data_IF_959857952449
#
_entry.id   IF_959857952449
#
_cell.length_a   1.000
_cell.length_b   1.000
_cell.length_c   1.000
_cell.angle_alpha   90.00
_cell.angle_beta   90.00
_cell.angle_gamma   90.00
#
_symmetry.space_group_name_H-M   'P 1'
#
loop_
_entity.id
_entity.type
_entity.pdbx_description
1 polymer ?
#
# COMPACT_ATOMS: atom_id res chain seq x y z
N UNK A 1 -18.37 -5.49 -22.51
CA UNK A 1 -17.91 -4.12 -23.00
C UNK A 1 -17.00 -4.07 -22.40
N UNK A 2 -15.81 -3.39 -23.52
CA UNK A 2 -14.67 -2.67 -22.48
C UNK A 2 -14.57 -2.13 -21.64
N UNK A 3 -15.74 -1.06 -21.50
CA UNK A 3 -15.70 0.49 -20.86
C UNK A 3 -16.28 -0.10 -19.60
N UNK A 4 -17.17 -1.41 -19.12
CA UNK A 4 -17.84 -1.39 -18.40
C UNK A 4 -16.57 -2.44 -17.28
N UNK A 5 -15.98 -3.09 -17.67
CA UNK A 5 -14.91 -3.41 -17.05
C UNK A 5 -14.67 -2.40 -15.91
N UNK A 6 -14.65 -2.97 -14.90
CA UNK A 6 -14.25 -2.01 -13.68
C UNK A 6 -12.68 -1.73 -13.57
N UNK A 7 -12.78 -0.96 -12.79
CA UNK A 7 -10.90 -0.39 -12.62
C UNK A 7 -10.35 -1.16 -12.07
N UNK A 8 -10.65 -2.48 -11.32
CA UNK A 8 -10.10 -3.39 -10.39
C UNK A 8 -9.55 -4.03 -11.65
N UNK A 9 -10.59 -4.50 -12.18
CA UNK A 9 -10.11 -5.61 -13.65
C UNK A 9 -8.85 -4.77 -14.59
N UNK A 10 -9.30 -3.90 -14.90
CA UNK A 10 -8.01 -3.13 -15.73
C UNK A 10 -6.88 -2.89 -14.76
N UNK A 11 -6.74 -2.65 -13.68
CA UNK A 11 -5.80 -2.26 -12.54
C UNK A 11 -4.75 -3.82 -12.60
N UNK A 12 -5.56 -5.46 -12.51
CA UNK A 12 -4.90 -6.35 -12.68
C UNK A 12 -4.49 -6.26 -13.65
N UNK A 13 -4.85 -6.10 -15.08
CA UNK A 13 -4.58 -6.32 -16.48
C UNK A 13 -3.33 -5.77 -16.93
N UNK A 14 -3.03 -4.46 -15.89
CA UNK A 14 -1.98 -3.62 -16.00
C UNK A 14 -0.75 -4.04 -14.69
N UNK A 15 -0.79 -4.62 -13.78
CA UNK A 15 0.04 -5.67 -12.89
C UNK A 15 0.21 -6.74 -13.84
N UNK A 16 -1.00 -7.43 -14.06
CA UNK A 16 -0.34 -8.30 -14.72
C UNK A 16 0.82 -8.27 -16.36
N UNK A 17 0.38 -7.43 -16.90
CA UNK A 17 1.53 -7.01 -18.11
C UNK A 17 2.92 -6.36 -17.75
N UNK A 18 2.87 -5.75 -17.03
CA UNK A 18 4.06 -5.39 -16.14
C UNK A 18 5.11 -6.49 -15.46
N UNK A 19 4.38 -7.50 -15.02
CA UNK A 19 5.10 -8.68 -14.46
C UNK A 19 5.33 -9.84 -16.17
N UNK A 20 5.22 -9.61 -16.71
CA UNK A 20 5.60 -10.25 -18.15
C UNK A 20 7.41 -10.10 -18.03
N UNK A 21 7.29 -8.97 -17.79
CA UNK A 21 8.86 -8.54 -18.14
C UNK A 21 9.72 -9.39 -17.06
N UNK A 22 9.15 -10.33 -15.82
CA UNK A 22 9.66 -10.66 -14.72
C UNK A 22 10.68 -9.61 -14.13
N UNK A 23 10.12 -8.62 -13.70
CA UNK A 23 10.73 -7.73 -12.45
C UNK A 23 10.99 -7.96 -11.22
N UNK A 24 12.33 -7.82 -11.00
CA UNK A 24 12.82 -7.87 -9.14
C UNK A 24 11.81 -7.15 -8.54
N UNK A 25 11.29 -6.20 -9.10
CA UNK A 25 11.07 -4.90 -8.30
C UNK A 25 9.39 -4.29 -9.35
N UNK A 26 8.34 -4.07 -8.57
CA UNK A 26 7.40 -3.36 -8.85
C UNK A 26 7.16 -2.36 -7.96
N UNK A 27 7.07 -1.07 -8.54
CA UNK A 27 6.66 0.00 -8.57
C UNK A 27 5.14 0.26 -8.41
N UNK A 28 4.64 0.75 -7.78
CA UNK A 28 3.29 0.63 -7.22
C UNK A 28 3.00 2.00 -7.29
N UNK A 29 2.19 3.12 -7.68
CA UNK A 29 1.86 4.76 -6.94
C UNK A 29 0.40 4.64 -7.24
N UNK A 30 -0.40 4.77 -5.68
CA UNK A 30 -1.87 4.48 -5.30
C UNK A 30 -2.68 3.79 -6.41
N UNK A 31 -2.11 2.25 -6.44
CA UNK A 31 -2.88 1.33 -7.24
C UNK A 31 -3.93 1.29 -7.43
N UNK A 32 -4.57 1.87 -6.06
CA UNK A 32 -5.85 1.58 -6.23
C UNK A 32 -6.98 2.29 -6.18
N UNK A 33 -6.91 4.05 -6.67
CA UNK A 33 -7.03 5.39 -6.38
C UNK A 33 -8.22 5.29 -7.31
N UNK A 34 -9.46 5.10 -7.33
CA UNK A 34 -11.04 5.67 -8.15
C UNK A 34 -11.41 4.46 -8.38
N UNK A 35 -11.08 3.35 -6.95
CA UNK A 35 -11.57 1.95 -7.40
C UNK A 35 -12.70 1.57 -5.64
N UNK A 36 -13.82 0.93 -6.53
CA UNK A 36 -14.98 0.23 -4.87
C UNK A 36 -13.69 -0.45 -4.01
N UNK A 37 -14.20 -0.60 -2.95
CA UNK A 37 -13.92 -1.31 -1.58
C UNK A 37 -13.64 -2.57 -2.19
N UNK A 38 -14.59 -3.49 -2.97
CA UNK A 38 -14.43 -4.84 -3.08
C UNK A 38 -13.06 -4.92 -4.05
N UNK A 39 -12.79 -4.09 -4.88
CA UNK A 39 -12.18 -4.21 -6.40
C UNK A 39 -10.43 -3.97 -5.41
N UNK A 40 -10.61 -2.71 -4.45
CA UNK A 40 -9.07 -2.42 -3.72
C UNK A 40 -8.58 -3.28 -3.30
N UNK A 41 -9.60 -4.37 -1.91
CA UNK A 41 -9.02 -5.13 -1.64
C UNK A 41 -8.81 -6.58 -2.35
N UNK A 42 -9.20 -7.09 -4.11
CA UNK A 42 -8.62 -7.51 -4.46
C UNK A 42 -7.17 -7.59 -4.96
N UNK A 43 -7.11 -5.90 -5.49
CA UNK A 43 -5.91 -5.59 -5.69
C UNK A 43 -4.90 -5.85 -4.75
N UNK A 44 -5.17 -5.50 -3.35
CA UNK A 44 -3.98 -5.69 -2.46
C UNK A 44 -4.23 -7.42 -2.01
N UNK A 45 -4.26 -7.53 -1.84
CA UNK A 45 -4.53 -9.28 -1.81
C UNK A 45 -3.95 -10.21 -2.72
N UNK A 46 -4.11 -9.72 -4.26
CA UNK A 46 -3.41 -10.23 -5.38
C UNK A 46 -1.70 -9.39 -5.34
N UNK A 47 -1.69 -8.42 -5.14
CA UNK A 47 -0.17 -7.96 -4.96
C UNK A 47 0.15 -8.85 -3.89
N UNK A 48 -0.39 -8.85 -2.82
CA UNK A 48 0.55 -9.48 -1.92
C UNK A 48 1.01 -10.92 -1.67
N UNK A 49 -0.23 -11.39 -1.96
CA UNK A 49 -0.37 -13.26 -2.54
C UNK A 49 1.20 -13.39 -3.72
N UNK A 50 1.31 -11.78 -4.58
CA UNK A 50 2.69 -12.65 -5.61
C UNK A 50 3.77 -12.00 -4.68
N UNK A 51 3.96 -11.15 -3.86
CA UNK A 51 5.26 -11.34 -2.65
C UNK A 51 5.52 -12.22 -1.98
N UNK A 52 4.60 -12.69 -1.28
CA UNK A 52 4.74 -13.94 -0.60
C UNK A 52 5.22 -15.22 -1.18
N UNK A 53 4.14 -15.36 -2.23
CA UNK A 53 4.63 -16.87 -3.60
C UNK A 53 5.67 -16.89 -4.30
N UNK A 54 5.65 -15.40 -4.64
CA UNK A 54 7.00 -15.71 -6.03
C UNK A 54 7.94 -14.69 -5.58
N UNK A 55 8.34 -13.76 -4.08
CA UNK A 55 9.52 -13.27 -3.69
C UNK A 55 9.61 -11.61 -4.49
N UNK A 56 8.06 -11.33 -4.85
CA UNK A 56 8.38 -10.33 -5.79
C UNK A 56 8.71 -9.07 -5.04
N UNK A 57 9.48 -8.09 -5.44
CA UNK A 57 9.42 -6.83 -4.33
C UNK A 57 8.46 -5.93 -4.42
N UNK A 58 8.08 -5.29 -3.81
CA UNK A 58 6.79 -4.55 -3.84
C UNK A 58 7.14 -3.03 -3.28
N UNK A 59 7.12 -1.96 -3.85
CA UNK A 59 6.88 -0.82 -3.30
C UNK A 59 5.62 0.20 -4.00
N UNK A 60 5.08 0.17 -2.66
CA UNK A 60 3.71 0.37 -3.19
C UNK A 60 3.28 1.69 -2.39
N UNK A 61 3.04 2.83 -2.96
CA UNK A 61 2.80 4.37 -2.00
C UNK A 61 1.36 4.06 -1.92
N UNK A 62 0.99 4.89 -1.19
CA UNK A 62 -0.75 4.86 -0.76
C UNK A 62 -0.82 5.71 0.23
N UNK A 63 -2.08 6.56 0.61
CA UNK A 63 -2.16 7.12 1.88
C UNK A 63 -3.94 6.52 2.31
N UNK A 64 -3.87 5.49 2.15
CA UNK A 64 -4.97 4.82 2.51
C UNK A 64 -4.56 3.91 3.29
N UNK A 65 -4.74 3.59 4.83
CA UNK A 65 -4.01 2.88 6.03
C UNK A 65 -4.21 1.57 5.84
N UNK A 66 -6.02 1.07 5.42
CA UNK A 66 -6.11 -0.22 5.28
C UNK A 66 -5.54 -1.05 4.21
N UNK A 67 -4.61 -0.36 3.42
CA UNK A 67 -3.87 -1.22 2.25
C UNK A 67 -2.56 -2.13 2.82
N UNK A 68 -2.07 -1.33 4.26
CA UNK A 68 -1.16 -2.10 4.86
C UNK A 68 -1.68 -3.36 5.67
N UNK A 69 -0.43 -4.47 5.42
CA UNK A 69 -0.66 -5.56 6.39
C UNK A 69 0.23 -5.53 7.23
N UNK A 70 -0.07 -6.49 8.75
CA UNK A 70 0.86 -6.58 9.06
C UNK A 70 2.13 -6.62 9.35
N UNK A 71 2.59 -7.36 8.16
CA UNK A 71 3.83 -7.98 7.50
C UNK A 71 4.71 -6.69 6.44
N UNK A 72 3.80 -5.74 6.67
CA UNK A 72 4.44 -5.01 5.62
C UNK A 72 5.32 -4.40 6.38
N UNK A 73 6.62 -3.46 5.89
CA UNK A 73 7.63 -2.58 6.07
C UNK A 73 7.30 -1.37 5.42
N UNK A 74 6.69 -0.60 6.81
CA UNK A 74 5.93 0.79 6.13
C UNK A 74 7.31 1.94 6.39
N UNK A 75 7.14 2.94 5.43
CA UNK A 75 7.61 4.00 5.72
C UNK A 75 6.69 5.32 5.54
N UNK A 76 6.76 6.62 6.72
CA UNK A 76 5.58 7.29 6.85
C UNK A 76 6.88 8.59 6.55
N UNK A 77 5.89 9.28 5.21
CA UNK A 77 6.49 10.45 4.53
C UNK A 77 5.54 11.61 5.08
N UNK A 78 6.08 12.74 5.14
CA UNK A 78 5.24 13.69 5.17
C UNK A 78 6.40 15.09 4.81
N UNK A 79 5.93 16.13 4.09
CA UNK A 79 6.24 17.01 4.06
C UNK A 79 8.35 16.87 3.21
N UNK A 80 8.15 15.76 2.60
CA UNK A 80 9.51 15.26 2.04
C UNK A 80 10.73 15.00 3.36
N UNK A 81 9.88 14.77 4.60
CA UNK A 81 10.22 13.77 5.14
C UNK A 81 10.36 12.46 5.86
N UNK A 82 11.20 11.35 6.43
CA UNK A 82 10.68 10.34 6.64
C UNK A 82 10.53 10.21 8.19
N UNK A 83 8.94 10.59 8.47
CA UNK A 83 8.63 10.13 10.18
C UNK A 83 8.89 9.10 10.54
N UNK A 84 8.53 8.25 10.06
CA UNK A 84 9.21 6.45 10.86
C UNK A 84 8.99 5.54 10.04
N UNK A 85 9.25 4.41 10.08
CA UNK A 85 9.98 3.02 9.92
C UNK A 85 9.60 2.34 10.44
N UNK A 86 9.01 1.09 10.01
CA UNK A 86 8.80 -0.50 10.76
C UNK A 86 7.58 -0.66 10.05
N UNK A 87 7.18 -2.10 10.74
CA UNK A 87 6.31 -2.76 10.55
C UNK A 87 4.75 -2.15 11.68
N UNK A 88 3.49 -2.23 11.25
CA UNK A 88 2.56 -1.66 11.64
C UNK A 88 2.60 -2.08 13.50
N UNK A 89 3.08 -2.79 13.78
CA UNK A 89 3.34 -3.32 15.44
C UNK A 89 4.32 -2.49 15.80
N UNK A 90 5.26 -1.99 15.66
CA UNK A 90 6.30 -0.69 15.77
C UNK A 90 6.17 0.56 16.00
N UNK A 91 5.31 0.73 14.53
CA UNK A 91 4.05 2.02 14.81
C UNK A 91 3.50 2.75 15.95
N UNK A 92 2.65 1.36 15.97
CA UNK A 92 1.73 1.75 17.02
C UNK A 92 2.55 2.57 18.28
N UNK A 93 3.62 1.14 18.50
CA UNK A 93 4.26 1.05 20.01
C UNK A 93 4.98 2.71 20.15
N UNK A 94 5.36 3.31 18.93
CA UNK A 94 6.39 4.45 19.01
C UNK A 94 5.63 5.37 19.13
N UNK A 95 4.58 5.58 18.85
CA UNK A 95 3.57 6.79 18.29
C UNK A 95 2.59 6.52 19.55
N UNK A 96 2.61 5.02 20.36
CA UNK A 96 1.30 5.00 21.61
C UNK A 96 0.10 4.95 21.41
N UNK A 97 -0.27 4.72 20.08
CA UNK A 97 -1.57 4.81 19.56
C UNK A 97 -1.95 3.16 19.49
N UNK A 98 -2.99 2.69 18.92
CA UNK A 98 -4.39 1.49 18.89
C UNK A 98 -4.47 1.29 17.49
N UNK A 99 -3.83 2.32 16.43
CA UNK A 99 -4.29 2.03 14.98
C UNK A 99 -3.81 2.94 14.08
N UNK A 100 -3.32 2.47 12.69
CA UNK A 100 -1.83 2.63 12.17
C UNK A 100 -3.09 4.54 11.47
N UNK A 101 -4.23 4.56 11.37
CA UNK A 101 -4.91 5.81 11.07
C UNK A 101 -4.21 7.02 11.94
N UNK A 102 -4.70 6.55 13.26
CA UNK A 102 -4.40 7.71 14.61
C UNK A 102 -2.79 7.50 14.36
N UNK A 103 -1.98 6.79 14.18
CA UNK A 103 -0.59 6.85 14.04
C UNK A 103 -0.12 7.68 12.64
N UNK A 104 -0.63 7.45 12.13
CA UNK A 104 -0.62 8.18 10.95
C UNK A 104 -0.41 9.87 11.12
N UNK A 105 -1.68 9.79 11.76
CA UNK A 105 -2.43 11.70 12.06
C UNK A 105 -1.48 11.89 13.29
N UNK A 106 -0.80 11.25 14.14
CA UNK A 106 0.54 11.71 15.31
C UNK A 106 1.38 12.31 14.21
N UNK A 107 1.96 11.36 12.97
CA UNK A 107 3.32 11.77 12.44
C UNK A 107 2.89 12.84 11.92
N UNK A 108 2.03 13.07 11.11
CA UNK A 108 2.14 13.76 10.04
C UNK A 108 1.00 15.42 10.57
N UNK A 109 0.77 15.23 12.00
CA UNK A 109 0.16 16.70 12.45
C UNK A 109 0.66 17.04 13.49
N UNK A 110 1.07 16.06 14.22
CA UNK A 110 1.43 16.34 15.82
C UNK A 110 2.62 17.18 15.60
N UNK A 111 3.38 17.21 14.28
CA UNK A 111 4.85 17.90 14.29
C UNK A 111 4.53 19.65 14.55
N UNK A 112 2.92 19.78 14.59
CA UNK A 112 2.76 21.51 14.68
C UNK A 112 3.53 22.03 15.81
N UNK A 113 3.47 21.07 16.89
CA UNK A 113 3.47 21.03 18.27
C UNK A 113 4.96 21.77 18.67
#
# INVERSE_FOLDING_TARGET
>A
KVRQLNGGHRRRVEIARALLHQPSLLLLDEPTVGLDIPSRQSIVQHVHRLVSEQGLAVLWATHLMDEIYPQDQVIVLHQGQVRQTGCIEEILKTTQTSNIDDAFKQLTQGAKQ
#
